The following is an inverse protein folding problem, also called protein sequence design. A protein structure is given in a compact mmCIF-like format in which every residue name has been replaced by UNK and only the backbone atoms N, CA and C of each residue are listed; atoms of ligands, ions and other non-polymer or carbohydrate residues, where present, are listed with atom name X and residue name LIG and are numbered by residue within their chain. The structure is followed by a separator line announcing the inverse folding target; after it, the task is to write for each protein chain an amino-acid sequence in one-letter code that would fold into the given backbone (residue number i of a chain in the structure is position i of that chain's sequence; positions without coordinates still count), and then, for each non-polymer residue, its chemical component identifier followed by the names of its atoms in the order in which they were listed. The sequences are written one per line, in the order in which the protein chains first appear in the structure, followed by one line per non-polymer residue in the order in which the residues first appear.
data_IF_650938807428
#
_entry.id   IF_650938807428
#
_cell.length_a   1.000
_cell.length_b   1.000
_cell.length_c   1.000
_cell.angle_alpha   90.00
_cell.angle_beta   90.00
_cell.angle_gamma   90.00
#
_symmetry.space_group_name_H-M   'P 1'
#
loop_
_entity.id
_entity.type
_entity.pdbx_description
1 polymer ?
#
# COMPACT_ATOMS: atom_id res chain seq x y z
N UNK A 1 -15.04 -26.81 -12.33
CA UNK A 1 -14.23 -27.49 -13.41
C UNK A 1 -12.99 -27.02 -12.78
N UNK A 2 -12.22 -27.88 -13.04
CA UNK A 2 -10.83 -27.51 -12.44
C UNK A 2 -10.11 -27.20 -13.76
N UNK A 3 -10.50 -26.98 -15.20
CA UNK A 3 -9.86 -26.74 -16.16
C UNK A 3 -9.90 -24.86 -16.16
N UNK A 4 -8.27 -24.57 -16.08
CA UNK A 4 -8.08 -23.19 -16.12
C UNK A 4 -7.76 -22.73 -17.63
N UNK A 5 -7.36 -23.46 -18.95
CA UNK A 5 -7.43 -23.53 -19.89
C UNK A 5 -7.82 -21.86 -20.66
N UNK A 6 -8.86 -21.44 -20.10
CA UNK A 6 -9.80 -19.78 -20.47
C UNK A 6 -9.00 -18.78 -20.36
N UNK A 7 -8.13 -18.70 -19.31
CA UNK A 7 -7.03 -17.93 -18.29
C UNK A 7 -5.83 -17.94 -19.68
N UNK A 8 -5.26 -19.42 -19.88
CA UNK A 8 -4.35 -19.06 -20.94
C UNK A 8 -4.90 -18.71 -22.45
N UNK A 9 -6.24 -18.79 -22.59
CA UNK A 9 -7.11 -17.97 -24.30
C UNK A 9 -6.78 -16.48 -23.75
N UNK A 10 -7.12 -15.90 -22.97
CA UNK A 10 -7.35 -14.55 -22.82
C UNK A 10 -5.85 -14.26 -22.56
N UNK A 11 -4.67 -14.54 -21.72
CA UNK A 11 -3.73 -14.65 -21.67
C UNK A 11 -2.94 -13.91 -23.33
N UNK A 12 -2.90 -15.24 -24.27
CA UNK A 12 -2.22 -15.14 -25.65
C UNK A 12 -3.10 -14.21 -26.15
N UNK A 13 -4.61 -14.05 -25.93
CA UNK A 13 -5.59 -12.59 -26.41
C UNK A 13 -4.81 -11.09 -26.14
N UNK A 14 -4.51 -11.02 -25.11
CA UNK A 14 -4.10 -9.89 -24.82
C UNK A 14 -2.54 -9.93 -24.90
N UNK A 15 -1.74 -10.56 -25.19
CA UNK A 15 -0.27 -10.52 -25.63
C UNK A 15 -0.03 -10.47 -26.94
N UNK A 16 -1.32 -10.45 -27.63
CA UNK A 16 -1.54 -10.15 -29.06
C UNK A 16 -1.67 -8.72 -29.21
N UNK A 17 -2.91 -8.32 -28.77
CA UNK A 17 -2.77 -7.10 -28.60
C UNK A 17 -2.12 -6.23 -28.44
N UNK A 18 -1.20 -6.27 -27.38
CA UNK A 18 -0.19 -5.73 -26.81
C UNK A 18 1.03 -5.78 -27.83
N UNK A 19 0.71 -6.38 -28.52
CA UNK A 19 2.18 -6.37 -29.83
C UNK A 19 1.63 -5.56 -30.99
N UNK A 20 0.41 -5.90 -31.40
CA UNK A 20 -0.70 -4.74 -32.05
C UNK A 20 -0.11 -3.51 -32.07
N UNK A 21 -0.76 -3.26 -30.71
CA UNK A 21 -0.18 -1.76 -30.21
C UNK A 21 1.49 -1.33 -30.65
N UNK A 22 2.04 -1.93 -29.86
CA UNK A 22 3.77 -1.95 -29.94
C UNK A 22 4.02 -3.23 -30.07
N UNK A 23 4.69 -3.86 -31.25
CA UNK A 23 5.95 -4.48 -31.38
C UNK A 23 7.25 -5.04 -30.78
N UNK A 24 7.90 -3.79 -30.35
CA UNK A 24 8.58 -3.85 -29.21
C UNK A 24 8.13 -4.22 -27.95
N UNK A 25 6.39 -3.97 -27.56
CA UNK A 25 6.43 -4.09 -25.90
C UNK A 25 7.31 -5.01 -25.20
N UNK A 26 7.28 -6.32 -25.42
CA UNK A 26 7.49 -7.58 -24.42
C UNK A 26 8.94 -7.69 -24.42
N UNK A 27 9.73 -7.14 -26.04
CA UNK A 27 10.91 -7.16 -25.77
C UNK A 27 11.46 -5.59 -25.29
N UNK A 28 11.25 -4.90 -24.99
CA UNK A 28 11.74 -3.28 -23.57
C UNK A 28 11.32 -3.93 -22.95
N UNK A 29 9.99 -4.42 -21.93
CA UNK A 29 9.91 -5.01 -20.69
C UNK A 29 11.39 -6.01 -20.22
N UNK A 30 11.35 -7.18 -20.96
CA UNK A 30 12.26 -7.67 -20.36
C UNK A 30 13.71 -7.62 -20.46
N UNK A 31 14.18 -6.45 -21.14
CA UNK A 31 15.12 -5.51 -21.11
C UNK A 31 16.20 -5.03 -19.49
N UNK A 32 14.54 -4.04 -19.16
CA UNK A 32 15.44 -3.73 -17.60
C UNK A 32 14.09 -3.50 -16.59
N UNK A 33 13.97 -3.70 -15.84
CA UNK A 33 13.15 -3.09 -15.17
C UNK A 33 13.76 -1.57 -13.84
N UNK A 34 12.58 -0.45 -14.32
CA UNK A 34 13.28 0.53 -13.92
C UNK A 34 11.84 1.37 -13.13
N UNK A 35 11.23 0.73 -12.25
CA UNK A 35 9.88 1.73 -11.75
C UNK A 35 10.05 2.94 -10.73
N UNK A 36 9.86 3.58 -11.32
CA UNK A 36 9.36 4.89 -10.32
C UNK A 36 8.79 4.85 -9.15
N UNK A 37 8.23 3.92 -8.67
CA UNK A 37 7.41 3.59 -7.41
C UNK A 37 7.07 2.33 -6.72
N UNK A 38 7.12 2.26 -5.65
CA UNK A 38 7.08 1.26 -4.62
C UNK A 38 5.47 1.43 -4.29
N UNK A 39 4.53 0.23 -5.10
CA UNK A 39 3.07 0.06 -3.82
C UNK A 39 2.95 -0.73 -2.90
N UNK A 40 2.86 -1.15 -1.87
CA UNK A 40 2.32 -1.33 -0.41
C UNK A 40 0.54 -1.51 -0.39
N UNK A 41 0.03 -2.88 -0.63
CA UNK A 41 -1.40 -2.37 -0.59
C UNK A 41 -1.61 -3.82 0.41
N UNK A 42 -2.95 -3.48 0.18
CA UNK A 42 -4.13 -4.87 0.51
C UNK A 42 -4.22 -5.57 -0.35
N UNK A 43 -4.35 -7.40 -0.01
CA UNK A 43 -4.37 -8.09 -1.00
C UNK A 43 -5.76 -8.42 -1.46
N UNK A 44 -7.15 -7.46 -1.08
CA UNK A 44 -7.83 -7.26 -1.74
C UNK A 44 -8.10 -7.16 -3.13
N UNK A 45 -9.10 -8.27 -3.38
CA UNK A 45 -8.82 -8.79 -5.31
C UNK A 45 -9.48 -7.20 -5.78
N UNK A 46 -10.05 -6.71 -5.27
CA UNK A 46 -10.99 -5.43 -5.71
C UNK A 46 -9.92 -3.90 -6.03
N UNK A 47 -8.67 -4.07 -5.22
CA UNK A 47 -7.62 -3.03 -5.51
C UNK A 47 -6.60 -3.48 -6.33
N UNK A 48 -6.63 -3.83 -7.68
CA UNK A 48 -5.45 -3.89 -8.68
C UNK A 48 -4.85 -2.46 -8.54
N UNK A 49 -3.27 -2.24 -8.26
CA UNK A 49 -2.62 -1.25 -8.45
C UNK A 49 -2.32 -0.34 -9.55
N UNK A 50 -1.80 -0.95 -10.39
CA UNK A 50 -1.43 -0.81 -11.66
C UNK A 50 -2.90 0.15 -12.08
N UNK A 51 -4.00 -0.61 -12.13
CA UNK A 51 -5.37 -0.53 -12.67
C UNK A 51 -5.62 0.92 -12.22
N UNK A 52 -5.21 1.19 -11.35
CA UNK A 52 -6.26 2.25 -10.61
C UNK A 52 -5.67 3.48 -10.73
N UNK A 53 -4.55 3.20 -10.71
CA UNK A 53 -3.08 4.66 -10.90
C UNK A 53 -2.87 4.75 -12.46
N UNK A 54 -3.41 4.23 -13.45
CA UNK A 54 -3.28 4.14 -14.85
C UNK A 54 -1.13 4.13 -15.33
N UNK A 55 -1.20 3.24 -14.47
CA UNK A 55 0.66 2.56 -14.55
C UNK A 55 0.25 1.39 -15.19
N UNK A 56 1.18 1.27 -16.27
CA UNK A 56 1.47 0.13 -17.63
C UNK A 56 2.40 -0.93 -15.90
N UNK A 57 2.37 -1.87 -16.80
CA UNK A 57 3.87 -3.01 -16.17
C UNK A 57 4.88 -2.55 -16.95
N UNK A 58 5.74 -2.67 -15.13
CA UNK A 58 7.28 -2.25 -15.29
C UNK A 58 7.27 -0.93 -14.39
N UNK A 59 6.13 -0.15 -14.30
CA UNK A 59 6.28 1.00 -14.10
C UNK A 59 6.30 1.75 -12.05
N UNK A 60 5.41 0.49 -11.85
CA UNK A 60 5.33 0.35 -10.41
C UNK A 60 5.56 -1.22 -9.92
N UNK A 61 6.45 -1.03 -8.81
CA UNK A 61 7.04 -2.13 -7.93
C UNK A 61 5.94 -2.12 -6.82
N UNK A 62 5.38 -3.77 -7.06
CA UNK A 62 4.36 -4.01 -5.63
C UNK A 62 4.47 -5.26 -4.73
N UNK A 63 3.95 -4.81 -3.55
CA UNK A 63 4.04 -5.46 -2.53
C UNK A 63 2.73 -5.24 -1.84
N UNK A 64 1.52 -6.74 -1.67
CA UNK A 64 0.82 -6.82 -1.06
C UNK A 64 0.65 -8.35 -0.07
N UNK A 65 -0.44 -7.19 0.93
CA UNK A 65 -0.95 -8.48 2.52
C UNK A 65 -1.86 -7.82 2.88
N UNK A 66 -2.28 -9.23 3.49
CA UNK A 66 -3.69 -8.29 4.63
C UNK A 66 -3.56 -7.27 5.05
N UNK A 67 -4.51 -6.29 4.80
CA UNK A 67 -4.55 -5.17 5.17
C UNK A 67 -3.18 -4.42 5.22
N UNK A 68 -2.90 -4.11 3.89
CA UNK A 68 -1.52 -3.15 3.77
C UNK A 68 -0.63 -3.05 5.16
N UNK A 69 -0.29 -3.98 5.75
CA UNK A 69 0.49 -3.74 6.61
C UNK A 69 2.21 -3.51 6.33
N UNK A 70 2.64 -2.66 7.06
CA UNK A 70 4.22 -2.77 7.24
C UNK A 70 5.09 -3.09 8.93
N UNK A 71 5.53 -4.16 9.11
CA UNK A 71 5.48 -4.51 10.12
C UNK A 71 6.85 -4.49 10.75
N UNK A 72 7.94 -4.02 11.60
CA UNK A 72 9.17 -4.07 11.58
C UNK A 72 9.68 -5.27 11.47
N UNK A 73 8.84 -6.27 11.93
CA UNK A 73 9.99 -7.83 11.85
C UNK A 73 9.27 -8.94 10.70
N UNK A 74 8.90 -8.16 9.61
CA UNK A 74 7.67 -8.36 8.71
C UNK A 74 9.16 -8.79 7.53
N UNK A 75 10.08 -9.55 7.42
CA UNK A 75 11.20 -9.75 6.51
C UNK A 75 10.86 -9.60 4.93
N UNK A 76 9.32 -10.49 5.14
CA UNK A 76 8.73 -10.18 3.53
C UNK A 76 8.81 -8.81 2.81
N UNK A 77 7.75 -7.62 3.82
CA UNK A 77 7.54 -6.73 3.56
C UNK A 77 9.20 -5.81 3.44
N UNK A 78 9.77 -6.05 4.41
CA UNK A 78 11.03 -5.27 4.80
C UNK A 78 11.63 -5.24 3.47
N UNK A 79 12.13 -6.68 2.98
CA UNK A 79 12.79 -7.00 1.79
C UNK A 79 12.73 -6.20 0.39
N UNK A 80 11.19 -6.30 0.39
CA UNK A 80 10.63 -5.80 -0.95
C UNK A 80 10.76 -4.08 -0.89
N UNK A 81 10.90 -3.86 0.00
CA UNK A 81 11.47 -1.91 0.68
C UNK A 81 12.68 -1.90 0.46
N UNK A 82 13.76 -2.78 0.66
CA UNK A 82 15.30 -2.71 0.46
C UNK A 82 15.09 -2.63 -1.11
N UNK A 83 14.52 -3.80 -1.86
CA UNK A 83 15.18 -4.04 -3.01
C UNK A 83 14.57 -2.82 -4.11
N UNK A 84 13.24 -2.14 -3.50
CA UNK A 84 12.85 -1.29 -4.09
C UNK A 84 13.85 0.25 -3.86
N UNK A 85 14.23 0.29 -2.88
CA UNK A 85 15.11 1.61 -2.37
C UNK A 85 16.41 1.73 -2.89
N UNK A 86 16.96 0.30 -3.04
CA UNK A 86 18.20 0.07 -3.06
C UNK A 86 19.01 -0.24 -4.23
N UNK A 87 18.04 -1.08 -4.98
CA UNK A 87 18.38 -1.62 -6.08
C UNK A 87 17.62 -1.21 -7.12
N UNK A 88 16.42 -0.78 -7.49
CA UNK A 88 15.59 -0.42 -8.28
C UNK A 88 15.62 1.28 -8.31
N UNK A 89 15.72 1.90 -7.22
CA UNK A 89 16.06 2.91 -6.75
C UNK A 89 14.83 4.12 -6.95
N UNK A 90 13.53 3.46 -6.19
CA UNK A 90 12.42 3.70 -6.70
C UNK A 90 12.27 5.10 -5.78
N UNK A 91 11.52 6.30 -6.55
CA UNK A 91 11.53 7.78 -5.82
C UNK A 91 10.22 7.92 -4.96
N UNK A 92 9.44 6.72 -4.97
CA UNK A 92 7.76 7.29 -4.76
C UNK A 92 7.96 5.85 -3.77
N UNK A 93 7.26 5.96 -2.46
CA UNK A 93 6.61 4.87 -1.63
C UNK A 93 5.71 5.19 -1.32
N UNK A 94 4.50 4.09 -1.90
CA UNK A 94 2.93 4.67 -1.53
C UNK A 94 2.36 3.36 -0.97
N UNK A 95 1.58 3.94 0.50
CA UNK A 95 1.16 3.13 1.31
C UNK A 95 -0.28 3.77 1.17
N UNK A 96 -1.09 2.20 0.19
CA UNK A 96 -2.65 2.44 0.31
C UNK A 96 -3.35 1.39 0.56
N UNK A 97 -4.54 1.81 1.35
CA UNK A 97 -5.21 1.04 1.80
C UNK A 97 -6.73 1.15 1.31
N UNK A 98 -7.66 0.43 1.35
CA UNK A 98 -8.61 1.04 1.03
C UNK A 98 -9.93 1.12 2.40
N UNK A 99 -10.89 1.82 1.64
CA UNK A 99 -12.19 1.85 2.78
C UNK A 99 -13.06 0.04 2.25
N UNK A 100 -13.66 -0.30 3.50
CA UNK A 100 -14.45 -1.52 3.25
C UNK A 100 -13.38 -2.88 3.71
N UNK A 101 -12.50 -2.72 3.73
CA UNK A 101 -11.18 -3.63 4.13
C UNK A 101 -11.62 -4.42 5.44
N UNK A 102 -11.47 -5.70 4.84
CA UNK A 102 -12.05 -7.26 5.48
C UNK A 102 -11.45 -7.79 6.51
N UNK A 103 -10.21 -7.20 6.61
CA UNK A 103 -9.19 -7.27 7.61
C UNK A 103 -9.48 -6.13 8.75
N UNK A 104 -8.52 -5.18 8.72
CA UNK A 104 -9.24 -4.05 9.23
C UNK A 104 -10.62 -4.15 9.83
N UNK A 105 -12.00 -4.52 9.37
CA UNK A 105 -13.00 -4.88 10.29
C UNK A 105 -13.12 -5.94 10.74
N UNK A 106 -12.42 -7.56 10.64
CA UNK A 106 -12.27 -8.18 11.40
C UNK A 106 -11.05 -8.12 12.98
N UNK A 107 -10.40 -6.75 12.59
CA UNK A 107 -9.59 -6.43 13.75
C UNK A 107 -10.38 -5.38 14.61
N UNK A 108 -11.17 -4.62 14.02
CA UNK A 108 -12.34 -3.24 14.79
C UNK A 108 -13.04 -4.19 15.55
N UNK A 109 -14.04 -5.38 15.16
CA UNK A 109 -14.98 -6.20 15.50
C UNK A 109 -14.13 -7.08 16.64
N UNK A 110 -12.96 -7.60 16.85
CA UNK A 110 -12.16 -8.61 17.40
C UNK A 110 -12.93 -10.20 16.88
N UNK A 111 -13.24 -10.33 15.89
CA UNK A 111 -13.49 -11.62 15.14
C UNK A 111 -12.65 -12.48 15.60
N UNK A 112 -12.87 -13.31 15.68
CA UNK A 112 -12.13 -14.61 15.01
C UNK A 112 -12.18 -15.41 14.05
N UNK A 113 -10.76 -15.16 13.30
CA UNK A 113 -10.87 -16.10 11.94
C UNK A 113 -9.83 -17.11 12.04
N UNK A 114 -9.09 -17.67 13.12
CA UNK A 114 -7.85 -18.54 12.67
C UNK A 114 -6.83 -17.50 12.67
N UNK A 115 -5.50 -18.05 11.64
CA UNK A 115 -4.55 -17.80 12.02
C UNK A 115 -3.94 -16.26 11.57
N UNK A 116 -4.91 -15.57 11.08
CA UNK A 116 -4.93 -14.36 10.10
C UNK A 116 -5.03 -13.60 11.18
N UNK A 117 -5.34 -13.71 12.68
CA UNK A 117 -5.82 -13.36 13.70
C UNK A 117 -4.47 -12.63 14.38
N UNK A 118 -3.26 -13.41 14.42
CA UNK A 118 -2.14 -13.11 14.55
C UNK A 118 -1.37 -12.17 13.65
N UNK A 119 -1.80 -12.04 12.38
CA UNK A 119 -1.34 -10.50 11.73
C UNK A 119 -1.99 -9.57 11.91
N UNK A 120 -3.64 -9.72 12.08
CA UNK A 120 -4.18 -8.77 12.49
C UNK A 120 -4.24 -7.87 14.13
N UNK A 121 -3.36 -8.67 14.62
CA UNK A 121 -3.12 -7.76 16.38
C UNK A 121 -2.74 -6.11 15.46
N UNK A 122 -1.74 -6.02 14.97
CA UNK A 122 -0.72 -5.13 14.47
C UNK A 122 -1.87 -4.43 14.13
N UNK A 123 -3.25 -4.36 13.84
CA UNK A 123 -4.71 -3.75 13.29
C UNK A 123 -4.90 -2.86 14.31
N UNK A 124 -4.64 -4.11 14.97
CA UNK A 124 -5.68 -4.00 16.57
C UNK A 124 -4.78 -2.90 17.22
N UNK A 125 -3.26 -2.95 17.15
CA UNK A 125 -2.68 -2.48 18.09
C UNK A 125 -2.60 -1.04 17.52
N UNK A 126 -3.05 -0.37 15.91
CA UNK A 126 -3.29 0.94 15.35
C UNK A 126 -4.73 0.84 16.20
N UNK A 127 -5.45 0.17 16.31
CA UNK A 127 -6.80 0.85 17.03
C UNK A 127 -6.70 0.78 18.57
N UNK A 128 -6.27 0.38 19.45
CA UNK A 128 -6.16 0.71 20.88
C UNK A 128 -4.91 2.30 20.76
N UNK A 129 -3.60 2.32 20.14
CA UNK A 129 -3.07 3.65 19.83
C UNK A 129 -4.35 5.09 19.93
N UNK A 130 -5.27 4.52 19.05
CA UNK A 130 -6.02 5.89 18.07
C UNK A 130 -7.56 5.52 18.81
N UNK A 131 -7.72 4.41 19.72
CA UNK A 131 -8.78 4.47 20.37
C UNK A 131 -9.72 5.59 20.47
N UNK A 132 -9.55 6.69 21.10
CA UNK A 132 -10.40 7.84 21.49
C UNK A 132 -10.63 8.45 20.18
N UNK A 133 -9.72 8.16 19.27
CA UNK A 133 -10.29 8.46 17.93
C UNK A 133 -11.35 7.86 16.92
N UNK A 134 -11.45 6.93 17.33
CA UNK A 134 -11.98 6.04 16.45
C UNK A 134 -13.22 5.83 17.46
N UNK A 135 -13.48 5.48 18.45
CA UNK A 135 -14.34 5.31 19.53
C UNK A 135 -15.49 6.26 19.71
N UNK A 136 -14.63 7.91 19.61
CA UNK A 136 -15.68 9.00 19.80
C UNK A 136 -16.73 8.73 18.77
N UNK A 137 -16.57 8.31 17.46
CA UNK A 137 -17.34 8.43 16.06
C UNK A 137 -18.59 7.37 16.24
N UNK A 138 -19.30 7.58 15.36
CA UNK A 138 -20.68 7.05 15.20
C UNK A 138 -19.76 5.46 14.58
N UNK A 139 -20.63 4.23 15.06
CA UNK A 139 -20.25 3.24 14.41
C UNK A 139 -20.13 3.38 13.43
N UNK A 140 -20.88 3.42 12.53
CA UNK A 140 -21.13 3.81 10.52
C UNK A 140 -19.88 4.36 10.47
N UNK A 141 -19.11 4.56 11.04
CA UNK A 141 -17.91 5.60 10.48
C UNK A 141 -16.64 4.88 11.52
N UNK A 142 -16.43 4.18 12.13
CA UNK A 142 -15.36 3.97 12.73
C UNK A 142 -14.81 2.77 12.30
N UNK A 143 -15.03 2.18 11.32
CA UNK A 143 -14.33 1.22 10.28
C UNK A 143 -13.83 2.06 9.36
N UNK A 144 -13.93 2.93 8.73
CA UNK A 144 -13.54 3.44 7.67
C UNK A 144 -12.60 4.81 8.38
N UNK A 145 -12.50 5.11 9.63
CA UNK A 145 -11.34 5.70 10.00
C UNK A 145 -10.37 4.94 10.66
N UNK A 146 -10.74 3.47 10.90
CA UNK A 146 -9.92 2.58 11.11
C UNK A 146 -8.42 2.22 9.86
N UNK A 147 -9.31 2.11 8.71
CA UNK A 147 -8.61 1.95 7.56
C UNK A 147 -7.86 3.07 7.37
N UNK A 148 -8.12 4.53 7.62
CA UNK A 148 -7.23 5.77 7.01
C UNK A 148 -6.22 5.84 8.65
N UNK A 149 -5.99 5.40 9.80
CA UNK A 149 -5.47 5.75 10.40
C UNK A 149 -4.56 4.27 10.53
N UNK A 150 -5.02 3.01 9.87
CA UNK A 150 -4.32 2.19 9.77
C UNK A 150 -3.04 2.24 8.49
N UNK A 151 -3.58 3.03 7.02
CA UNK A 151 -2.84 3.36 5.99
C UNK A 151 -1.58 4.26 6.76
N UNK A 152 -1.98 5.63 7.84
CA UNK A 152 -1.13 6.75 8.22
C UNK A 152 0.05 5.81 9.14
N UNK A 153 -0.52 4.90 10.09
CA UNK A 153 0.62 4.29 10.49
C UNK A 153 1.58 3.59 9.93
N UNK A 154 1.25 2.61 9.09
CA UNK A 154 2.01 1.91 8.04
C UNK A 154 2.91 2.81 7.10
N UNK A 155 2.70 3.96 6.79
CA UNK A 155 3.84 4.83 6.38
C UNK A 155 4.01 5.29 6.98
N UNK A 156 3.77 5.64 8.38
CA UNK A 156 5.02 5.99 9.21
C UNK A 156 6.09 4.92 9.62
N UNK A 157 5.58 3.87 9.60
CA UNK A 157 6.60 2.57 9.66
C UNK A 157 7.30 2.79 8.78
N UNK A 158 6.93 2.97 7.20
CA UNK A 158 8.04 2.83 6.11
C UNK A 158 9.09 3.70 6.40
N UNK A 159 8.55 4.93 7.49
CA UNK A 159 9.18 6.03 7.18
C UNK A 159 10.51 5.88 8.20
N UNK A 160 10.11 4.99 9.44
CA UNK A 160 11.05 4.49 10.17
C UNK A 160 12.05 3.02 10.27
N UNK A 161 11.95 2.73 8.66
CA UNK A 161 12.64 1.48 8.63
C UNK A 161 13.79 2.13 8.35
N UNK A 162 15.05 1.67 8.86
CA UNK A 162 16.57 1.61 7.99
C UNK A 162 17.24 2.05 7.28
N UNK A 163 16.43 1.15 5.83
CA UNK A 163 16.03 1.66 4.86
C UNK A 163 15.85 3.17 3.81
N UNK A 164 15.11 3.02 4.32
CA UNK A 164 14.66 4.46 4.23
C UNK A 164 15.18 6.00 4.89
N UNK A 165 15.71 5.85 5.94
CA UNK A 165 16.38 6.41 6.75
C UNK A 165 17.86 6.44 6.32
N UNK A 166 18.53 5.34 5.88
CA UNK A 166 19.80 5.34 5.24
C UNK A 166 19.46 5.94 4.20
N UNK A 167 18.47 5.64 2.94
CA UNK A 167 18.40 6.61 1.57
C UNK A 167 18.51 8.15 1.93
N UNK A 168 17.60 8.59 3.12
CA UNK A 168 17.80 10.02 2.99
C UNK A 168 19.14 10.54 3.56
N UNK A 169 19.87 9.78 4.45
CA UNK A 169 21.15 10.28 5.11
C UNK A 169 22.53 10.35 3.89
N UNK A 170 22.35 9.55 3.20
CA UNK A 170 23.07 9.81 2.23
C UNK A 170 22.54 10.35 0.69
N UNK A 171 21.15 10.97 0.86
CA UNK A 171 21.01 12.60 0.14
C UNK A 171 19.89 11.34 -0.94
N UNK A 172 19.53 10.56 -1.17
CA UNK A 172 18.73 9.61 -2.15
C UNK A 172 17.14 9.98 -1.89
N UNK A 173 16.77 10.97 -2.72
CA UNK A 173 15.16 11.03 -3.20
C UNK A 173 14.07 9.83 -2.94
N UNK A 174 13.87 9.75 -1.85
CA UNK A 174 12.47 8.92 -1.75
C UNK A 174 11.35 9.56 -0.40
N UNK A 175 10.72 9.64 -1.31
CA UNK A 175 9.23 10.21 -0.94
C UNK A 175 8.28 9.33 -0.49
N UNK A 176 7.76 9.59 0.70
CA UNK A 176 6.50 8.12 1.66
C UNK A 176 5.19 8.90 1.16
N UNK A 177 4.17 8.35 0.95
CA UNK A 177 2.87 9.10 0.65
C UNK A 177 1.61 7.70 1.50
N UNK A 178 0.62 8.14 2.49
CA UNK A 178 -0.84 7.71 2.77
C UNK A 178 -1.76 7.70 1.79
N UNK A 179 -2.19 7.13 0.96
CA UNK A 179 -3.58 6.82 0.02
C UNK A 179 -4.21 5.79 0.89
N UNK A 180 -5.65 6.32 0.58
CA UNK A 180 -6.52 5.35 0.56
C UNK A 180 -7.95 5.69 -0.51
N UNK A 181 -7.95 4.17 -0.81
CA UNK A 181 -8.84 4.14 -2.47
C UNK A 181 -10.38 3.76 -1.43
N UNK A 182 -11.34 4.44 -2.32
CA UNK A 182 -12.95 4.25 -2.41
C UNK A 182 -13.01 3.25 -3.39
N UNK A 183 -13.90 2.27 -2.57
CA UNK A 183 -14.45 1.00 -3.48
C UNK A 183 -15.46 1.60 -4.12
N UNK A 184 -16.27 2.00 -3.34
CA UNK A 184 -17.24 2.91 -4.31
C UNK A 184 -17.73 3.60 -5.16
N UNK A 185 -16.87 4.62 -5.06
CA UNK A 185 -16.34 5.73 -5.64
C UNK A 185 -15.32 5.59 -7.52
N UNK A 186 -14.35 4.47 -6.81
CA UNK A 186 -13.15 4.15 -7.47
C UNK A 186 -11.69 5.18 -7.22
N UNK A 187 -12.30 6.26 -6.61
CA UNK A 187 -11.18 7.32 -6.19
C UNK A 187 -9.83 7.06 -5.64
N UNK A 188 -9.10 7.37 -5.52
CA UNK A 188 -8.03 8.03 -4.64
C UNK A 188 -8.14 8.91 -3.77
N UNK A 189 -7.54 9.19 -2.63
CA UNK A 189 -7.74 10.19 -1.38
C UNK A 189 -6.45 10.07 -1.39
N UNK A 190 -5.49 11.24 -0.63
CA UNK A 190 -4.70 11.49 -0.22
C UNK A 190 -4.90 12.14 1.36
N UNK A 191 -4.10 11.04 2.16
CA UNK A 191 -4.37 11.75 3.60
C UNK A 191 -3.71 12.82 4.12
N UNK A 192 -3.04 12.98 3.33
CA UNK A 192 -1.66 14.72 3.44
C UNK A 192 -0.47 14.40 4.29
N UNK A 193 -0.38 12.84 3.90
CA UNK A 193 1.21 12.12 4.71
C UNK A 193 1.61 12.50 3.58
N UNK A 194 3.03 13.47 2.88
CA UNK A 194 3.76 13.34 2.18
C UNK A 194 4.93 13.53 2.86
N UNK A 195 5.73 12.52 3.35
CA UNK A 195 7.03 12.65 3.85
C UNK A 195 8.42 12.11 3.04
N UNK A 196 9.74 13.32 2.57
CA UNK A 196 10.64 13.06 1.90
C UNK A 196 11.79 13.19 2.99
N UNK A 197 12.11 13.92 3.79
CA UNK A 197 13.04 13.83 4.48
C UNK A 197 12.63 13.58 6.15
N UNK A 198 13.51 13.61 6.78
CA UNK A 198 13.20 12.75 8.50
C UNK A 198 12.63 14.08 9.71
N UNK A 199 12.62 15.42 9.24
CA UNK A 199 12.52 16.42 9.87
C UNK A 199 11.09 16.39 9.47
N UNK A 200 10.46 16.70 8.46
CA UNK A 200 9.46 16.31 7.71
C UNK A 200 8.26 15.64 8.25
N UNK A 201 8.79 14.27 9.28
CA UNK A 201 8.02 13.54 9.48
C UNK A 201 6.86 13.40 10.33
N UNK A 202 7.62 14.47 11.49
CA UNK A 202 6.52 14.59 12.94
C UNK A 202 5.87 15.63 12.73
N UNK A 203 6.16 16.55 11.60
CA UNK A 203 5.08 18.20 11.64
C UNK A 203 4.01 17.08 10.59
N UNK A 204 4.37 16.21 9.07
CA UNK A 204 3.28 15.94 9.03
C UNK A 204 2.55 14.64 9.00
N UNK A 205 2.96 13.73 10.11
CA UNK A 205 2.48 13.22 10.89
C UNK A 205 1.35 13.03 11.49
N UNK A 206 1.80 14.61 12.22
CA UNK A 206 0.82 15.44 13.28
C UNK A 206 -0.38 15.76 12.83
N UNK A 207 0.22 16.42 11.24
CA UNK A 207 -1.15 17.65 10.51
C UNK A 207 -2.10 16.35 9.99
N UNK A 208 -1.11 15.21 9.33
CA UNK A 208 -2.33 14.27 8.61
C UNK A 208 -3.63 13.46 9.90
N UNK A 209 -3.25 13.61 11.44
CA UNK A 209 -3.91 12.77 12.32
C UNK A 209 -4.53 13.52 12.82
N UNK A 210 -4.70 15.15 12.68
CA UNK A 210 -5.51 16.74 12.59
C UNK A 210 -6.81 16.74 11.65
N UNK A 211 -6.22 16.36 10.43
CA UNK A 211 -7.22 16.42 9.29
C UNK A 211 -8.14 15.40 9.26
N UNK A 212 -7.69 14.44 10.25
CA UNK A 212 -8.87 13.09 10.02
C UNK A 212 -9.60 13.51 11.46
N UNK A 213 -9.36 14.54 12.52
CA UNK A 213 -9.96 15.11 13.85
C UNK A 213 -11.33 15.80 13.38
N UNK A 214 -10.73 16.63 11.77
CA UNK A 214 -12.23 17.82 11.96
C UNK A 214 -12.66 16.96 10.69
#
# INVERSE_FOLDING_TARGET
NENLSHLFDFNRAWARQMQEVDPTYFSKLSQIQTPAFLWIGCSDSRVPANQIVGLMPGEVFVHRNVANQVVHTDLNCLSVIQFAVEALKVQHIMVVGHYGCGGVKAALEKSRVGLVDIWLRHVRDVHDKHVAAVDALPEAQRHDRLCELNVLEQAANVCQTFVVQDAWARGQKVTVHAWIYGLEDGLMRDLGFTVSQPDKFIPRYSAALQALES
#
